data_IF_975002066782
#
_entry.id   IF_975002066782
#
_cell.length_a   1.000
_cell.length_b   1.000
_cell.length_c   1.000
_cell.angle_alpha   90.00
_cell.angle_beta   90.00
_cell.angle_gamma   90.00
#
_symmetry.space_group_name_H-M   'P 1'
#
loop_
_entity.id
_entity.type
_entity.pdbx_description
1 polymer ?
#
# COMPACT_ATOMS: atom_id res chain seq x y z
N UNK A 1 4.23 2.44 -12.81
CA UNK A 1 4.57 1.36 -13.36
C UNK A 1 5.98 0.50 -13.36
N UNK A 2 6.24 -0.69 -13.27
CA UNK A 2 7.42 -0.99 -14.26
C UNK A 2 7.78 -1.92 -15.35
N UNK A 3 8.39 -0.99 -16.18
CA UNK A 3 8.18 -2.37 -17.73
C UNK A 3 9.39 -3.00 -18.13
N UNK A 4 9.18 -3.92 -18.61
CA UNK A 4 10.26 -4.82 -19.11
C UNK A 4 11.05 -5.28 -17.31
N UNK A 5 12.95 -5.29 -17.86
CA UNK A 5 13.73 -5.48 -17.13
C UNK A 5 14.51 -4.63 -17.14
N UNK A 6 15.37 -4.27 -15.95
CA UNK A 6 16.35 -3.72 -16.02
C UNK A 6 17.41 -3.37 -16.99
N UNK A 7 18.57 -2.88 -17.08
CA UNK A 7 19.73 -3.01 -18.09
C UNK A 7 20.16 -4.35 -17.88
N UNK A 8 20.61 -4.89 -16.59
CA UNK A 8 21.06 -6.14 -15.89
C UNK A 8 20.47 -7.75 -16.45
N UNK A 9 19.06 -7.39 -17.42
CA UNK A 9 17.60 -8.35 -17.05
C UNK A 9 17.39 -8.74 -16.02
N UNK A 10 17.44 -8.32 -14.48
CA UNK A 10 16.64 -8.33 -13.47
C UNK A 10 15.46 -7.63 -13.29
N UNK A 11 14.24 -8.05 -12.36
CA UNK A 11 13.50 -6.82 -11.97
C UNK A 11 13.40 -5.90 -11.25
N UNK A 12 13.15 -4.85 -11.88
CA UNK A 12 12.97 -3.57 -11.41
C UNK A 12 12.73 -3.59 -9.60
N UNK A 13 13.79 -3.09 -9.01
CA UNK A 13 13.45 -2.79 -7.31
C UNK A 13 12.26 -1.20 -7.14
N UNK A 14 11.57 -1.55 -6.83
CA UNK A 14 10.43 -0.40 -6.21
C UNK A 14 10.84 0.05 -4.64
N UNK A 15 10.78 1.63 -4.27
CA UNK A 15 11.09 1.24 -3.05
C UNK A 15 9.15 1.55 -2.36
N UNK A 16 8.96 0.69 -1.30
CA UNK A 16 7.49 1.41 -0.69
C UNK A 16 8.04 1.89 0.68
N UNK A 17 7.13 3.49 0.64
CA UNK A 17 7.54 4.24 1.16
C UNK A 17 7.10 3.74 2.68
N UNK A 18 7.77 4.48 3.88
CA UNK A 18 7.83 4.35 4.88
C UNK A 18 6.56 5.48 5.35
N UNK A 19 4.94 5.06 5.59
CA UNK A 19 4.21 5.71 5.93
C UNK A 19 4.00 6.54 7.08
N UNK A 20 5.18 6.37 8.53
CA UNK A 20 5.22 6.75 9.78
C UNK A 20 6.29 8.26 9.12
N UNK A 21 6.83 8.03 8.22
CA UNK A 21 8.05 8.95 8.05
C UNK A 21 8.02 9.70 6.61
N UNK A 22 6.76 10.48 5.91
CA UNK A 22 6.69 10.30 4.55
C UNK A 22 7.60 11.55 4.23
N UNK A 23 7.95 12.37 5.08
CA UNK A 23 8.97 13.72 5.28
C UNK A 23 10.08 12.94 4.60
N UNK A 24 10.58 11.19 5.25
CA UNK A 24 12.60 11.22 5.16
C UNK A 24 12.89 10.47 4.17
N UNK A 25 11.73 10.68 2.82
CA UNK A 25 12.66 9.72 1.70
C UNK A 25 12.66 8.27 2.13
N UNK A 26 11.94 7.42 3.63
CA UNK A 26 12.11 6.31 3.85
C UNK A 26 11.49 4.87 3.06
N UNK A 27 11.85 3.64 3.14
CA UNK A 27 11.23 2.78 2.81
C UNK A 27 11.41 1.54 3.91
N UNK A 28 9.82 1.06 4.01
CA UNK A 28 9.96 0.03 4.62
C UNK A 28 10.64 -1.56 4.00
N UNK A 29 10.72 -1.17 2.94
CA UNK A 29 11.15 -2.53 2.02
C UNK A 29 10.96 -2.22 0.40
N UNK A 30 11.50 -3.26 -0.49
CA UNK A 30 11.67 -3.16 -2.02
C UNK A 30 10.73 -4.15 -2.55
N UNK A 31 10.29 -4.03 -3.62
CA UNK A 31 9.40 -5.12 -3.85
C UNK A 31 10.03 -5.20 -5.63
N UNK A 32 9.92 -6.72 -6.15
CA UNK A 32 10.71 -6.73 -7.43
C UNK A 32 9.44 -6.78 -8.25
N UNK A 33 9.51 -5.72 -9.45
CA UNK A 33 8.64 -5.76 -10.12
C UNK A 33 8.56 -5.87 -11.77
N UNK A 34 8.05 -6.49 -12.17
CA UNK A 34 8.58 -6.67 -13.87
C UNK A 34 7.26 -6.53 -15.15
N UNK A 35 6.84 -5.86 -15.47
CA UNK A 35 5.71 -5.71 -16.32
C UNK A 35 4.33 -5.54 -15.26
N UNK A 36 4.09 -4.66 -14.50
CA UNK A 36 3.36 -4.54 -13.39
C UNK A 36 3.10 -3.25 -12.75
N UNK A 37 2.12 -3.08 -12.37
CA UNK A 37 2.21 -2.08 -11.57
C UNK A 37 2.20 -2.16 -10.03
N UNK A 38 2.74 -1.26 -9.30
CA UNK A 38 2.14 -1.12 -7.79
C UNK A 38 1.86 0.47 -7.06
N UNK A 39 0.56 0.39 -6.62
CA UNK A 39 0.05 1.21 -6.38
C UNK A 39 -0.59 1.53 -5.26
N UNK A 40 -0.22 2.36 -4.68
CA UNK A 40 -0.62 2.64 -2.95
C UNK A 40 -1.37 3.47 -2.59
N UNK A 41 -2.01 3.14 -1.70
CA UNK A 41 -3.28 4.33 -1.34
C UNK A 41 -2.40 4.41 0.74
N UNK A 42 -2.43 5.50 1.02
CA UNK A 42 -2.15 5.68 2.65
C UNK A 42 -2.80 6.91 3.22
N UNK A 43 -2.70 7.09 4.69
CA UNK A 43 -3.29 8.12 5.39
C UNK A 43 -2.52 9.80 5.36
N UNK A 44 -1.21 9.07 5.05
CA UNK A 44 0.03 10.11 5.14
C UNK A 44 0.25 10.60 3.47
N UNK A 45 -0.23 10.59 2.60
CA UNK A 45 0.26 10.56 0.94
C UNK A 45 -0.92 12.61 1.18
N UNK A 46 -2.10 12.20 1.46
CA UNK A 46 -3.05 13.61 1.79
C UNK A 46 -3.96 13.80 2.87
N UNK A 47 -3.23 14.71 3.68
CA UNK A 47 -4.08 15.10 4.97
C UNK A 47 -3.74 16.52 5.54
N UNK A 48 -4.53 16.95 6.59
CA UNK A 48 -4.67 18.14 7.47
C UNK A 48 -4.48 17.72 8.92
N UNK A 49 -3.77 18.57 9.87
CA UNK A 49 -3.94 17.58 11.47
C UNK A 49 -4.75 19.25 11.83
N UNK A 50 -5.58 18.62 12.99
CA UNK A 50 -6.56 19.75 13.65
C UNK A 50 -6.66 19.11 15.49
N UNK A 51 -6.25 19.60 16.26
CA UNK A 51 -6.31 19.37 17.64
C UNK A 51 -5.47 17.44 17.63
N UNK A 52 -4.66 17.83 17.31
CA UNK A 52 -3.88 16.19 17.17
C UNK A 52 -4.32 14.91 16.33
N UNK A 53 -5.44 15.34 16.13
CA UNK A 53 -5.82 14.58 14.90
C UNK A 53 -5.50 14.63 13.60
N UNK A 54 -5.45 13.39 12.74
CA UNK A 54 -4.88 13.94 11.54
C UNK A 54 -6.28 12.88 10.84
N UNK A 55 -6.53 14.06 9.77
CA UNK A 55 -7.84 13.77 8.79
C UNK A 55 -7.07 13.47 7.64
N UNK A 56 -7.27 12.33 6.96
CA UNK A 56 -7.08 12.09 5.55
C UNK A 56 -7.99 12.08 4.22
N UNK A 57 -7.76 12.38 3.10
CA UNK A 57 -8.58 12.34 2.03
C UNK A 57 -9.35 10.80 1.80
N UNK A 58 -9.24 9.78 2.29
CA UNK A 58 -9.29 8.25 1.75
C UNK A 58 -10.86 8.31 2.75
N UNK A 59 -11.93 8.59 2.70
CA UNK A 59 -12.92 9.01 3.09
C UNK A 59 -14.50 7.28 3.37
N UNK A 60 -14.79 7.09 4.24
CA UNK A 60 -15.65 5.91 4.48
C UNK A 60 -17.19 6.59 4.05
N UNK A 61 -17.24 5.87 2.82
CA UNK A 61 -18.76 5.91 2.37
C UNK A 61 -20.21 5.75 3.33
N UNK A 62 -19.96 4.63 4.96
CA UNK A 62 -20.76 4.25 5.38
C UNK A 62 -20.70 5.66 6.44
N UNK A 63 -19.56 6.36 6.54
CA UNK A 63 -20.04 7.25 7.67
C UNK A 63 -19.63 8.76 6.60
N UNK A 64 -19.27 9.12 5.72
CA UNK A 64 -19.10 10.57 5.07
C UNK A 64 -17.72 11.22 5.71
N UNK A 65 -17.09 10.26 6.85
CA UNK A 65 -15.61 11.28 7.41
C UNK A 65 -14.48 9.58 6.79
N UNK A 66 -13.34 10.31 7.16
CA UNK A 66 -12.05 10.02 7.00
C UNK A 66 -12.11 8.55 7.53
N UNK A 67 -11.36 7.62 6.63
CA UNK A 67 -11.62 6.41 7.51
C UNK A 67 -11.29 5.63 8.38
N UNK A 68 -11.59 5.18 9.99
CA UNK A 68 -10.57 4.68 10.70
C UNK A 68 -10.38 3.40 10.37
N UNK A 69 -9.00 3.73 9.76
CA UNK A 69 -7.94 1.93 9.64
C UNK A 69 -7.21 1.66 10.29
N UNK A 70 -6.86 0.54 10.92
CA UNK A 70 -6.25 0.18 11.55
C UNK A 70 -4.67 0.18 10.55
N UNK A 71 -4.81 0.34 9.33
CA UNK A 71 -3.87 0.16 8.20
C UNK A 71 -2.82 1.72 7.96
N UNK A 72 -2.24 2.36 7.84
CA UNK A 72 -1.29 3.08 7.34
C UNK A 72 -1.01 3.22 5.86
N UNK A 73 -0.43 1.99 4.93
CA UNK A 73 -0.80 2.30 3.63
C UNK A 73 -1.20 0.65 3.11
N UNK A 74 -1.61 0.58 1.86
CA UNK A 74 -2.03 -0.71 0.95
C UNK A 74 -1.24 -0.26 -0.22
N UNK A 75 -0.52 -1.46 -0.34
CA UNK A 75 0.04 -1.27 -2.08
C UNK A 75 -0.71 -2.28 -2.59
N UNK A 76 -0.99 -2.39 -3.52
CA UNK A 76 -1.40 -3.58 -4.93
C UNK A 76 -0.67 -3.47 -6.05
N UNK A 77 0.19 -5.14 -6.08
CA UNK A 77 0.48 -5.30 -7.31
C UNK A 77 -0.54 -5.80 -8.03
N UNK A 78 -0.20 -5.40 -9.40
CA UNK A 78 -1.53 -5.46 -10.67
C UNK A 78 -0.79 -5.44 -11.75
N UNK A 79 -1.60 -5.84 -13.02
CA UNK A 79 -1.29 -5.79 -14.64
C UNK A 79 -2.12 -4.05 -14.99
N UNK A 80 -3.07 -3.80 -14.27
CA UNK A 80 -3.59 -2.54 -14.28
C UNK A 80 -3.63 -1.32 -12.90
N UNK A 81 -3.30 -0.31 -13.69
CA UNK A 81 -3.16 0.41 -12.38
C UNK A 81 -4.40 1.53 -12.30
N UNK A 82 -5.16 1.26 -12.67
CA UNK A 82 -6.72 1.86 -12.56
C UNK A 82 -7.58 0.98 -11.33
N UNK A 83 -7.51 -0.56 -11.39
CA UNK A 83 -7.69 -1.00 -10.91
C UNK A 83 -7.23 -1.40 -9.40
N UNK A 84 -5.54 -1.32 -9.22
CA UNK A 84 -5.05 -1.14 -8.15
C UNK A 84 -5.27 0.20 -7.38
N UNK A 85 -5.52 1.00 -8.16
CA UNK A 85 -6.06 2.03 -7.56
C UNK A 85 -7.43 2.06 -6.54
N UNK A 86 -8.37 1.47 -7.24
CA UNK A 86 -9.59 1.25 -6.50
C UNK A 86 -9.50 0.14 -5.68
N UNK A 87 -8.50 -0.91 -5.76
CA UNK A 87 -8.69 -1.52 -5.15
C UNK A 87 -7.64 -1.14 -3.72
N UNK A 88 -6.66 -0.47 -3.63
CA UNK A 88 -5.58 -0.24 -2.41
C UNK A 88 -6.87 1.16 -1.74
N UNK A 89 -7.70 1.71 -2.25
CA UNK A 89 -8.46 2.54 -1.23
C UNK A 89 -9.43 1.71 -0.43
N UNK A 90 -10.25 0.76 -1.50
CA UNK A 90 -11.30 0.26 -1.32
C UNK A 90 -10.57 -0.51 0.13
N UNK A 91 -9.35 -1.33 -0.51
CA UNK A 91 -8.77 -2.29 0.83
C UNK A 91 -8.41 -1.42 2.13
N UNK A 92 -7.57 -0.36 2.42
CA UNK A 92 -7.39 0.88 2.96
C UNK A 92 -8.80 0.80 3.94
N UNK A 93 -10.26 1.35 3.26
CA UNK A 93 -11.23 1.28 4.02
C UNK A 93 -11.59 -0.03 5.10
N UNK A 94 -11.64 -0.87 4.23
CA UNK A 94 -11.82 -2.27 4.88
C UNK A 94 -10.88 -2.45 6.23
N UNK A 95 -9.89 -2.17 6.21
CA UNK A 95 -9.03 -2.48 7.56
C UNK A 95 -8.17 -3.56 7.12
N UNK A 96 -7.23 -4.15 8.17
CA UNK A 96 -6.18 -5.21 7.66
C UNK A 96 -6.75 -6.56 7.40
N UNK A 97 -7.25 -7.39 8.81
CA UNK A 97 -8.26 -8.19 8.60
C UNK A 97 -9.35 -8.45 7.59
N UNK A 98 -9.66 -7.77 7.10
CA UNK A 98 -10.49 -7.88 5.67
C UNK A 98 -9.92 -7.64 4.40
N UNK A 99 -8.91 -6.89 4.59
CA UNK A 99 -8.09 -7.14 3.14
C UNK A 99 -6.95 -7.79 3.75
N UNK A 100 -6.55 -8.59 4.29
CA UNK A 100 -6.40 -10.03 4.36
C UNK A 100 -6.64 -11.36 4.09
N UNK A 101 -8.10 -11.77 4.48
CA UNK A 101 -9.35 -12.09 3.94
C UNK A 101 -9.26 -12.00 2.22
N UNK A 102 -9.55 -11.11 1.71
CA UNK A 102 -10.06 -10.58 0.49
C UNK A 102 -8.70 -10.92 -0.54
N UNK A 103 -7.67 -10.43 0.02
CA UNK A 103 -6.61 -10.80 -0.75
C UNK A 103 -6.40 -12.58 -1.07
N UNK A 104 -6.66 -13.24 -0.05
CA UNK A 104 -7.00 -14.82 -0.17
C UNK A 104 -7.29 -14.51 -0.95
N UNK A 105 -8.45 -14.99 -0.82
CA UNK A 105 -10.18 -15.31 -1.31
C UNK A 105 -9.70 -14.94 -2.86
N UNK A 106 -9.29 -13.78 -3.41
CA UNK A 106 -9.69 -13.37 -4.81
C UNK A 106 -7.71 -13.30 -5.50
N UNK A 107 -6.74 -14.14 -4.62
CA UNK A 107 -5.35 -13.83 -5.23
C UNK A 107 -4.60 -13.09 -5.69
N UNK A 108 -4.87 -11.60 -4.54
CA UNK A 108 -4.24 -10.43 -4.36
C UNK A 108 -2.82 -10.49 -4.16
N UNK A 109 -2.05 -9.72 -4.80
CA UNK A 109 -1.00 -9.35 -4.81
C UNK A 109 -0.75 -8.27 -4.04
N UNK A 110 -0.37 -8.22 -2.17
CA UNK A 110 -0.49 -6.74 -1.65
C UNK A 110 0.67 -6.54 -1.06
N UNK A 111 0.64 -5.80 -0.03
CA UNK A 111 1.90 -4.85 0.80
C UNK A 111 0.74 -4.44 1.66
N UNK A 112 0.47 -4.43 2.97
CA UNK A 112 0.30 -4.21 4.17
C UNK A 112 1.06 -3.31 4.57
N UNK A 113 0.82 -2.13 5.64
CA UNK A 113 1.80 -1.35 6.63
C UNK A 113 0.44 -0.74 7.69
N UNK A 114 0.83 -1.13 8.52
CA UNK A 114 -0.28 -1.17 9.80
C UNK A 114 0.43 0.04 10.79
N UNK A 115 -0.84 0.41 11.74
CA UNK A 115 -0.34 1.52 13.05
C UNK A 115 0.83 1.02 13.82
N UNK A 116 1.23 0.04 13.59
CA UNK A 116 2.35 -0.44 14.35
C UNK A 116 3.71 -0.76 13.58
N UNK A 117 3.62 -0.38 12.57
CA UNK A 117 4.67 -0.63 11.79
C UNK A 117 4.89 -2.04 10.92
N UNK A 118 3.83 -2.95 11.30
CA UNK A 118 4.21 -4.15 11.10
C UNK A 118 3.53 -4.48 9.20
N UNK A 119 4.59 -4.97 8.88
CA UNK A 119 4.33 -5.46 7.50
C UNK A 119 3.73 -6.68 7.06
N UNK A 120 2.41 -7.02 6.23
CA UNK A 120 1.94 -7.71 6.13
C UNK A 120 2.24 -8.33 4.30
N UNK A 121 2.21 -9.24 3.60
CA UNK A 121 2.85 -9.61 2.31
C UNK A 121 1.85 -10.71 2.12
N UNK A 122 1.18 -10.26 0.98
CA UNK A 122 0.58 -12.00 0.00
C UNK A 122 2.00 -12.80 -0.17
N UNK A 123 1.58 -13.90 -0.29
CA UNK A 123 2.24 -15.16 -0.64
C UNK A 123 2.73 -14.95 -2.45
N UNK A 124 4.33 -15.10 -2.57
CA UNK A 124 4.55 -15.05 -4.00
C UNK A 124 5.30 -13.59 -4.50
N UNK A 125 4.98 -12.78 -3.53
CA UNK A 125 5.25 -11.40 -3.71
C UNK A 125 6.53 -11.36 -3.20
N UNK A 126 7.74 -10.36 -4.36
CA UNK A 126 9.11 -10.41 -4.19
C UNK A 126 9.43 -8.96 -3.13
N UNK A 127 9.31 -9.09 -1.79
CA UNK A 127 9.50 -8.25 -0.83
C UNK A 127 10.85 -8.43 -0.64
N UNK A 128 11.30 -7.40 -0.05
CA UNK A 128 12.48 -7.69 0.79
C UNK A 128 12.48 -5.84 2.03
N UNK A 129 12.21 -6.76 2.98
CA UNK A 129 12.49 -5.52 4.24
C UNK A 129 13.29 -4.80 4.07
N UNK A 130 13.52 -3.24 4.31
CA UNK A 130 14.57 -2.08 4.34
C UNK A 130 15.57 -2.95 6.31
N UNK A 131 14.75 -3.27 7.17
CA UNK A 131 15.21 -4.09 8.17
C UNK A 131 16.40 -5.34 8.19
#
# INVERSE_FOLDING_TARGET
LAWGTRPDGKAWQIGVQDPQYPEQERVVGLVGLQDAFAVTSGSYQRYFEENGKRYHHIMDPRTGAPAESDLLSVTVICDRGEQGDALATSLFVMGKEKAIAYAKENNLSLILVDQNNEIWTSEGVDFRTAK
#
